data_IF_433891641175
#
_entry.id   IF_433891641175
#
_cell.length_a   1.000
_cell.length_b   1.000
_cell.length_c   1.000
_cell.angle_alpha   90.00
_cell.angle_beta   90.00
_cell.angle_gamma   90.00
#
_symmetry.space_group_name_H-M   'P 1'
#
loop_
_entity.id
_entity.type
_entity.pdbx_description
1 polymer ?
#
# COMPACT_ATOMS: atom_id res chain seq x y z
N UNK A 1 -8.95 8.89 -6.10
CA UNK A 1 -8.14 8.11 -5.10
C UNK A 1 -7.79 8.95 -3.68
N UNK A 2 -8.80 9.07 -2.65
CA UNK A 2 -8.56 10.19 -1.68
C UNK A 2 -6.89 10.32 -1.18
N UNK A 3 -6.79 11.25 -0.88
CA UNK A 3 -5.00 11.63 -0.69
C UNK A 3 -4.48 10.68 0.16
N UNK A 4 -4.96 10.62 1.25
CA UNK A 4 -4.45 9.89 2.82
C UNK A 4 -4.72 8.66 2.23
N UNK A 5 -4.86 7.68 1.21
CA UNK A 5 -4.72 6.01 1.23
C UNK A 5 -3.60 6.11 0.24
N UNK A 6 -2.48 4.94 1.46
CA UNK A 6 -1.22 4.78 0.53
C UNK A 6 -1.51 3.40 -0.76
N UNK A 7 -0.81 4.15 -1.48
CA UNK A 7 -0.86 2.88 -2.92
C UNK A 7 -0.38 1.66 -2.35
N UNK A 8 -0.48 0.47 -3.12
CA UNK A 8 0.31 -0.83 -2.93
C UNK A 8 1.49 -0.51 -3.73
N UNK A 9 1.97 0.86 -4.51
CA UNK A 9 3.39 1.40 -4.87
C UNK A 9 4.03 1.80 -4.18
N UNK A 10 3.82 2.64 -3.17
CA UNK A 10 4.05 3.18 -1.97
C UNK A 10 4.37 2.05 -0.74
N UNK A 11 3.44 1.43 -0.86
CA UNK A 11 3.70 0.36 -0.04
C UNK A 11 4.71 -0.90 -0.13
N UNK A 12 5.38 -1.26 -1.19
CA UNK A 12 6.18 -1.85 -2.07
C UNK A 12 7.60 -1.05 -1.85
N UNK A 13 7.50 0.27 -2.44
CA UNK A 13 9.03 0.92 -1.86
C UNK A 13 9.15 0.86 -0.48
N UNK A 14 8.33 0.96 0.17
CA UNK A 14 8.35 1.34 1.73
C UNK A 14 8.86 -0.59 2.03
N UNK A 15 8.51 -1.85 2.03
CA UNK A 15 8.39 -3.03 2.40
C UNK A 15 9.79 -3.58 1.48
N UNK A 16 10.08 -2.60 0.65
CA UNK A 16 11.27 -3.16 -0.54
C UNK A 16 11.31 -4.92 -1.80
N UNK A 17 9.46 -4.91 -1.58
CA UNK A 17 9.29 -5.52 -3.35
C UNK A 17 8.66 -5.19 -4.16
N UNK A 18 8.01 -5.80 -4.76
CA UNK A 18 7.34 -5.55 -5.99
C UNK A 18 5.84 -5.54 -5.87
N UNK A 19 5.14 -3.77 -6.92
CA UNK A 19 3.75 -3.77 -6.01
C UNK A 19 2.99 -4.82 -7.00
N UNK A 20 3.26 -5.96 -6.68
CA UNK A 20 2.54 -6.90 -7.81
C UNK A 20 2.48 -8.20 -6.35
N UNK A 21 3.76 -8.22 -5.65
CA UNK A 21 3.58 -8.92 -4.54
C UNK A 21 2.68 -8.19 -3.44
N UNK A 22 2.69 -7.16 -3.10
CA UNK A 22 1.96 -6.41 -2.37
C UNK A 22 0.48 -6.73 -2.82
N UNK A 23 -0.15 -6.43 -4.47
CA UNK A 23 -1.68 -6.77 -4.45
C UNK A 23 -1.89 -8.18 -4.40
N UNK A 24 -1.12 -8.90 -4.69
CA UNK A 24 -1.21 -10.22 -4.83
C UNK A 24 -1.60 -10.66 -3.16
N UNK A 25 -0.76 -10.59 -2.41
CA UNK A 25 -0.58 -10.93 -0.82
C UNK A 25 -1.41 -10.64 -0.04
N UNK A 26 -2.06 -9.16 -0.71
CA UNK A 26 -3.37 -8.90 0.16
C UNK A 26 -4.32 -8.99 -0.32
N UNK A 27 -4.51 -9.47 -1.25
CA UNK A 27 -5.82 -10.10 -2.45
C UNK A 27 -6.35 -11.77 -1.71
N UNK A 28 -4.85 -12.43 -1.53
CA UNK A 28 -5.26 -13.69 -0.64
C UNK A 28 -4.89 -13.71 0.84
N UNK A 29 -4.90 -12.77 1.38
CA UNK A 29 -5.14 -12.32 2.36
C UNK A 29 -3.78 -12.46 3.34
N UNK A 30 -2.94 -12.87 3.01
CA UNK A 30 -1.48 -13.35 2.80
C UNK A 30 -0.83 -12.04 3.86
N UNK A 31 -1.25 -10.83 3.78
CA UNK A 31 -0.54 -9.07 3.72
C UNK A 31 -1.71 -8.38 4.46
N UNK A 32 -1.48 -8.55 6.37
CA UNK A 32 -2.92 -7.88 6.83
C UNK A 32 -2.46 -6.44 6.69
N UNK A 33 -2.06 -5.81 5.46
CA UNK A 33 -1.34 -4.48 5.64
C UNK A 33 -2.80 -3.35 5.71
N UNK A 34 -4.14 -3.67 5.63
CA UNK A 34 -5.17 -3.06 5.05
C UNK A 34 -6.17 -4.33 4.22
N UNK A 35 -6.95 -3.68 3.41
CA UNK A 35 -7.90 -4.32 3.29
C UNK A 35 -8.13 -4.38 1.33
N UNK A 36 -7.41 -5.28 0.62
CA UNK A 36 -7.79 -5.51 -0.80
C UNK A 36 -9.41 -6.12 -1.17
N UNK A 37 -10.26 -4.97 -1.77
CA UNK A 37 -11.62 -5.95 -1.99
C UNK A 37 -12.47 -5.31 -3.63
N UNK A 38 -12.49 -6.42 -3.87
CA UNK A 38 -13.39 -6.59 -5.57
C UNK A 38 -14.52 -5.72 -5.67
N UNK A 39 -14.91 -4.91 -5.94
CA UNK A 39 -16.10 -4.10 -5.90
C UNK A 39 -17.54 -4.89 -6.69
N UNK A 40 -18.56 -5.25 -6.20
CA UNK A 40 -19.44 -5.57 -6.96
C UNK A 40 -19.74 -4.99 -8.61
N UNK A 41 -19.35 -5.39 -9.65
CA UNK A 41 -19.75 -5.21 -10.82
C UNK A 41 -18.05 -4.23 -11.67
N UNK A 42 -17.19 -4.48 -10.71
CA UNK A 42 -15.88 -4.06 -10.77
C UNK A 42 -14.93 -5.14 -11.41
N UNK A 43 -14.25 -5.21 -12.52
CA UNK A 43 -13.40 -6.17 -12.78
C UNK A 43 -11.91 -5.76 -12.02
N UNK A 44 -11.22 -4.55 -11.11
CA UNK A 44 -10.53 -4.08 -10.86
C UNK A 44 -10.32 -4.74 -8.89
N UNK A 45 -9.36 -4.55 -8.13
CA UNK A 45 -9.76 -4.66 -6.97
C UNK A 45 -9.10 -2.98 -6.53
N UNK A 46 -10.04 -2.58 -5.43
CA UNK A 46 -9.73 -1.42 -4.44
C UNK A 46 -8.77 -1.94 -3.33
N UNK A 47 -7.89 -0.86 -2.85
CA UNK A 47 -7.33 -1.20 -1.70
C UNK A 47 -7.21 0.00 -1.09
N UNK A 48 -7.49 -0.32 0.48
CA UNK A 48 -7.11 0.65 1.42
C UNK A 48 -5.90 0.12 2.23
N UNK A 49 -4.90 0.68 2.53
CA UNK A 49 -3.75 0.60 2.98
C UNK A 49 -3.63 1.81 4.70
N UNK A 50 -3.65 0.95 5.65
CA UNK A 50 -2.95 1.53 7.18
C UNK A 50 -1.93 1.76 7.13
N UNK A 51 -1.03 2.31 7.39
CA UNK A 51 -0.46 3.31 7.87
C UNK A 51 0.02 2.41 8.75
N UNK A 52 -0.73 2.26 10.37
CA UNK A 52 -0.19 1.63 11.62
C UNK A 52 0.10 0.16 11.41
N UNK A 53 -0.68 -0.55 10.48
CA UNK A 53 -0.34 -1.74 9.85
C UNK A 53 0.96 -2.20 9.34
N UNK A 54 1.16 -1.10 8.30
CA UNK A 54 2.27 -0.87 7.35
C UNK A 54 3.54 -1.07 8.23
N UNK A 55 3.81 -0.10 9.34
CA UNK A 55 4.65 0.51 10.42
C UNK A 55 4.88 -1.18 10.95
N UNK A 56 4.15 -1.50 11.81
CA UNK A 56 4.18 -2.95 12.32
C UNK A 56 4.89 -4.04 11.58
N UNK A 57 4.96 -3.38 9.81
CA UNK A 57 5.85 -4.87 9.41
C UNK A 57 7.23 -4.39 8.64
N UNK A 58 7.61 -3.06 8.87
CA UNK A 58 9.12 -2.53 8.65
C UNK A 58 9.06 -1.62 10.00
N UNK A 59 10.86 -1.60 10.32
CA UNK A 59 11.65 -0.58 11.06
C UNK A 59 11.77 0.99 10.55
N UNK A 60 11.37 1.02 9.06
CA UNK A 60 11.25 2.28 8.51
C UNK A 60 9.88 3.21 9.34
N UNK A 61 10.22 4.63 9.00
CA UNK A 61 9.21 5.38 9.33
C UNK A 61 8.24 5.74 8.02
N UNK A 62 7.07 5.05 8.20
CA UNK A 62 6.36 5.10 7.38
C UNK A 62 6.13 6.26 6.82
N UNK A 63 5.34 7.43 7.63
CA UNK A 63 5.48 8.64 7.19
C UNK A 63 5.93 9.35 6.75
N UNK A 64 7.02 9.27 6.99
CA UNK A 64 8.32 9.76 6.31
C UNK A 64 8.85 9.99 5.27
N UNK A 65 8.57 7.99 4.69
CA UNK A 65 8.58 7.32 3.69
C UNK A 65 7.48 7.89 2.48
N UNK A 66 6.24 7.80 3.01
CA UNK A 66 5.28 8.37 1.55
C UNK A 66 5.56 9.93 1.25
N UNK A 67 5.60 10.52 2.53
CA UNK A 67 5.93 12.30 2.38
C UNK A 67 7.40 12.14 0.81
N UNK A 68 8.79 11.31 1.37
CA UNK A 68 9.58 11.26 0.53
C UNK A 68 9.24 10.70 -1.10
N UNK A 69 8.57 9.59 -0.91
CA UNK A 69 7.71 9.19 -1.84
C UNK A 69 7.03 9.92 -3.15
N UNK A 70 6.33 10.76 -2.15
CA UNK A 70 5.05 11.51 -3.12
C UNK A 70 5.67 12.45 -3.40
N UNK A 71 6.76 13.41 -2.70
CA UNK A 71 7.62 14.66 -3.28
C UNK A 71 8.73 14.10 -3.80
N UNK A 72 9.16 13.40 -4.66
CA UNK A 72 9.97 12.93 -5.43
C UNK A 72 9.32 12.30 -6.76
N UNK A 73 7.70 12.01 -6.68
CA UNK A 73 6.87 11.82 -7.89
C UNK A 73 6.31 13.03 -8.39
N UNK A 74 6.39 14.10 -7.90
CA UNK A 74 6.16 15.36 -8.21
C UNK A 74 7.03 16.29 -8.67
N UNK A 75 8.26 15.57 -9.13
CA UNK A 75 9.26 16.22 -9.57
C UNK A 75 8.93 15.73 -11.62
#
# INVERSE_FOLDING_TARGET
MRENNIKPAEAAEILGVSPQFIRVAMQMGQLPIGIAIKLPGSSEYTYQISDNLLQQRTSKNVAEEIKRIRSTNQR
#
